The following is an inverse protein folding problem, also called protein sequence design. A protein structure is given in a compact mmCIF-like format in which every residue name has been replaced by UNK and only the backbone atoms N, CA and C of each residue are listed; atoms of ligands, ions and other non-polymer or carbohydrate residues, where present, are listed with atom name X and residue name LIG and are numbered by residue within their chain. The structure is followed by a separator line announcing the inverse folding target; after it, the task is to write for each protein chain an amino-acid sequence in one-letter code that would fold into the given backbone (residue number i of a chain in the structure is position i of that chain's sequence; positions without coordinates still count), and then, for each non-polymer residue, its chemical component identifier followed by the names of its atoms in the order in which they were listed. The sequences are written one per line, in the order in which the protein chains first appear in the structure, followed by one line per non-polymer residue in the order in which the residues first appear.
data_IF_220159726274
#
_entry.id   IF_220159726274
#
_cell.length_a   1.000
_cell.length_b   1.000
_cell.length_c   1.000
_cell.angle_alpha   90.00
_cell.angle_beta   90.00
_cell.angle_gamma   90.00
#
_symmetry.space_group_name_H-M   'P 1'
#
loop_
_entity.id
_entity.type
_entity.pdbx_description
1 polymer ?
#
# COMPACT_ATOMS: atom_id res chain seq x y z
N UNK A 1 -23.11 11.95 -2.15
CA UNK A 1 -24.38 11.61 -3.38
C UNK A 1 -23.66 11.32 -4.71
N UNK A 2 -23.44 9.88 -4.71
CA UNK A 2 -22.91 9.07 -6.27
C UNK A 2 -23.78 9.45 -7.13
N UNK A 3 -23.72 9.58 -8.58
CA UNK A 3 -24.21 9.51 -9.84
C UNK A 3 -25.36 8.44 -10.11
N UNK A 4 -27.07 8.43 -10.93
CA UNK A 4 -27.96 7.63 -11.11
C UNK A 4 -27.04 6.37 -11.54
N UNK A 5 -27.22 4.54 -11.01
CA UNK A 5 -27.17 3.82 -11.75
C UNK A 5 -25.30 3.97 -11.44
N UNK A 6 -24.51 4.45 -10.71
CA UNK A 6 -23.12 4.26 -10.45
C UNK A 6 -22.85 2.95 -10.24
N UNK A 7 -23.75 2.08 -9.72
CA UNK A 7 -23.05 0.50 -9.55
C UNK A 7 -23.18 -0.19 -10.83
N UNK A 8 -24.22 0.30 -12.15
CA UNK A 8 -23.96 -0.27 -13.09
C UNK A 8 -22.67 -0.14 -13.74
N UNK A 9 -22.04 1.20 -13.33
CA UNK A 9 -21.23 1.64 -14.31
C UNK A 9 -19.91 1.60 -13.59
N UNK A 10 -19.97 0.90 -12.69
CA UNK A 10 -18.66 0.18 -11.60
C UNK A 10 -18.05 -1.13 -12.54
N UNK A 11 -17.05 -1.08 -13.05
CA UNK A 11 -16.63 -2.43 -13.82
C UNK A 11 -16.61 -3.82 -12.83
N UNK A 12 -17.42 -5.00 -13.90
CA UNK A 12 -17.68 -5.85 -13.30
C UNK A 12 -16.51 -6.43 -12.52
N UNK A 13 -14.86 -6.29 -12.37
CA UNK A 13 -14.08 -7.09 -12.04
C UNK A 13 -14.00 -6.32 -10.37
N UNK A 14 -14.35 -5.13 -10.81
CA UNK A 14 -14.35 -4.38 -9.03
C UNK A 14 -15.69 -4.79 -8.49
N UNK A 15 -16.70 -4.53 -9.02
CA UNK A 15 -17.93 -4.95 -8.41
C UNK A 15 -17.98 -6.03 -7.95
N UNK A 16 -17.67 -7.17 -8.62
CA UNK A 16 -17.24 -8.55 -8.15
C UNK A 16 -16.23 -8.51 -7.10
N UNK A 17 -15.54 -8.10 -6.57
CA UNK A 17 -14.59 -7.76 -5.68
C UNK A 17 -15.02 -7.19 -4.83
N UNK A 18 -16.06 -6.17 -4.46
CA UNK A 18 -16.76 -5.42 -3.45
C UNK A 18 -17.70 -6.55 -2.99
N UNK A 19 -18.43 -7.22 -3.92
CA UNK A 19 -19.58 -8.10 -3.70
C UNK A 19 -18.77 -9.34 -2.75
N UNK A 20 -17.77 -9.97 -3.03
CA UNK A 20 -17.24 -10.85 -2.74
C UNK A 20 -15.94 -10.43 -1.11
N UNK A 21 -16.26 -9.18 -1.00
CA UNK A 21 -15.10 -8.95 -0.24
C UNK A 21 -15.78 -9.23 1.26
N UNK A 22 -15.17 -9.98 2.36
CA UNK A 22 -15.77 -10.33 3.86
C UNK A 22 -15.43 -9.40 5.02
N UNK A 23 -13.96 -9.03 4.58
CA UNK A 23 -13.22 -7.92 5.72
C UNK A 23 -12.87 -6.75 4.63
N UNK A 24 -12.68 -6.00 5.17
CA UNK A 24 -11.95 -4.33 4.71
C UNK A 24 -11.21 -3.95 5.57
N UNK A 25 -10.12 -3.93 5.41
CA UNK A 25 -8.83 -3.37 6.63
C UNK A 25 -8.42 -1.79 5.42
N UNK A 26 -8.55 -1.08 6.28
CA UNK A 26 -7.85 0.45 6.67
C UNK A 26 -7.43 0.97 7.46
N UNK A 27 -5.83 0.58 7.30
CA UNK A 27 -4.60 1.46 7.56
C UNK A 27 -4.66 2.72 7.29
N UNK A 28 -3.50 3.47 8.44
CA UNK A 28 -3.14 4.66 8.30
C UNK A 28 -4.34 5.42 8.61
N UNK A 29 -5.78 4.88 8.98
CA UNK A 29 -7.06 5.82 8.80
C UNK A 29 -6.71 7.26 8.95
N UNK A 30 -5.81 7.93 10.15
CA UNK A 30 -5.70 9.32 10.40
C UNK A 30 -5.42 10.32 9.02
N UNK A 31 -4.94 9.69 7.97
CA UNK A 31 -4.78 10.32 6.71
C UNK A 31 -6.16 10.53 6.06
N UNK A 32 -7.10 9.44 6.42
CA UNK A 32 -8.13 9.24 5.39
C UNK A 32 -9.72 10.71 5.89
N UNK A 33 -9.93 11.52 4.90
CA UNK A 33 -10.89 12.50 5.22
C UNK A 33 -12.04 11.83 5.39
N UNK A 34 -12.94 12.41 6.36
CA UNK A 34 -14.21 12.14 6.82
C UNK A 34 -15.24 11.56 5.55
N UNK A 35 -15.22 12.22 4.27
CA UNK A 35 -16.56 12.59 3.29
C UNK A 35 -15.21 11.06 2.38
N UNK A 36 -14.15 10.67 2.51
CA UNK A 36 -13.98 9.83 1.90
C UNK A 36 -14.37 8.37 2.55
N UNK A 37 -14.54 8.19 3.69
CA UNK A 37 -14.72 6.84 4.48
C UNK A 37 -16.43 6.85 4.59
N UNK A 38 -17.18 7.74 4.00
CA UNK A 38 -18.94 8.24 3.79
C UNK A 38 -18.93 7.51 2.20
N UNK A 39 -17.77 8.23 1.21
CA UNK A 39 -17.98 7.63 0.31
C UNK A 39 -17.80 6.29 -0.16
N UNK A 40 -16.82 5.15 0.27
CA UNK A 40 -16.50 4.11 1.00
C UNK A 40 -17.75 3.54 0.80
N UNK A 41 -18.30 4.17 1.89
CA UNK A 41 -19.60 3.02 2.83
C UNK A 41 -20.66 3.81 1.87
N UNK A 42 -21.30 4.69 1.08
CA UNK A 42 -22.11 4.77 -0.07
C UNK A 42 -21.57 3.75 -1.12
N UNK A 43 -20.30 3.38 -1.43
CA UNK A 43 -20.15 2.68 -2.98
C UNK A 43 -20.16 0.92 -2.26
N UNK A 44 -19.76 1.05 -0.82
CA UNK A 44 -20.29 -0.57 -0.90
C UNK A 44 -21.58 -1.15 -0.06
N UNK A 45 -22.33 0.05 0.02
CA UNK A 45 -23.91 -0.26 0.58
C UNK A 45 -25.02 -0.16 -1.60
N UNK A 46 -24.58 0.41 -2.44
CA UNK A 46 -24.72 0.47 -3.68
C UNK A 46 -25.05 -0.95 -4.14
N UNK A 47 -23.45 -1.50 -4.01
CA UNK A 47 -22.38 -2.27 -5.24
C UNK A 47 -23.17 -4.03 -4.29
N UNK A 48 -23.26 -3.64 -3.10
CA UNK A 48 -23.91 -5.16 -2.51
C UNK A 48 -25.04 -5.25 -2.10
N UNK A 49 -26.12 -4.20 -2.79
CA UNK A 49 -27.58 -4.21 -2.18
C UNK A 49 -27.79 -4.17 -1.16
N UNK A 50 -27.10 -3.79 -0.03
CA UNK A 50 -27.86 -3.55 1.46
C UNK A 50 -27.33 -2.29 1.98
N UNK A 51 -28.51 -1.10 1.17
CA UNK A 51 -28.49 0.06 2.21
C UNK A 51 -28.68 0.23 3.33
N UNK A 52 -29.16 -0.46 4.11
CA UNK A 52 -29.27 -0.35 5.35
C UNK A 52 -28.31 -0.82 6.35
N UNK A 53 -27.22 -1.64 5.64
CA UNK A 53 -25.92 -2.07 6.66
C UNK A 53 -24.35 -1.46 6.55
N UNK A 54 -24.29 -1.20 7.38
CA UNK A 54 -22.58 -0.24 6.87
C UNK A 54 -21.77 -0.93 6.51
N UNK A 55 -20.91 -0.27 5.38
CA UNK A 55 -20.34 -0.91 4.61
C UNK A 55 -21.15 -1.72 4.27
N UNK A 56 -22.23 -1.94 3.48
CA UNK A 56 -22.84 -2.93 2.37
C UNK A 56 -22.70 -4.20 3.05
N UNK A 57 -22.62 -4.38 5.05
CA UNK A 57 -22.58 -5.41 5.29
C UNK A 57 -20.85 -6.33 5.85
N UNK A 58 -20.12 -5.36 4.97
CA UNK A 58 -18.53 -6.25 5.16
C UNK A 58 -18.12 -5.62 6.71
N UNK A 59 -17.32 -6.75 7.31
CA UNK A 59 -16.53 -6.33 8.28
C UNK A 59 -15.33 -5.30 8.15
N UNK A 60 -15.70 -3.90 8.62
CA UNK A 60 -14.34 -3.37 8.98
C UNK A 60 -13.72 -3.18 10.12
N UNK A 61 -11.85 -3.02 9.52
CA UNK A 61 -11.27 -3.17 10.21
C UNK A 61 -10.42 -1.77 10.10
N UNK A 62 -10.12 -0.83 11.29
CA UNK A 62 -9.66 0.75 10.93
C UNK A 62 -8.44 0.28 12.05
N UNK A 63 -7.47 0.61 11.51
CA UNK A 63 -6.10 1.13 12.01
C UNK A 63 -5.59 2.28 11.83
N UNK A 64 -5.00 2.82 12.91
CA UNK A 64 -4.13 4.05 12.47
C UNK A 64 -4.10 4.96 14.00
N UNK A 65 -3.30 5.85 13.82
CA UNK A 65 -2.90 6.91 14.84
C UNK A 65 -3.30 8.42 14.91
N UNK A 66 -4.40 8.73 15.37
CA UNK A 66 -4.37 10.42 15.18
C UNK A 66 -3.68 11.57 15.45
N UNK A 67 -2.73 11.06 16.33
CA UNK A 67 -1.62 12.05 16.56
C UNK A 67 -0.82 12.39 15.73
N UNK A 68 -0.32 11.27 14.27
CA UNK A 68 0.02 11.47 13.20
C UNK A 68 -0.91 12.52 12.08
N UNK A 69 0.24 12.09 10.86
CA UNK A 69 -0.43 13.12 10.39
C UNK A 69 -1.89 13.19 9.91
N UNK A 70 -2.94 14.14 9.73
CA UNK A 70 -4.13 14.91 9.53
C UNK A 70 -4.35 14.65 8.10
N UNK A 71 -5.81 14.21 7.70
CA UNK A 71 -5.68 14.28 6.08
C UNK A 71 -5.37 15.75 5.54
N UNK A 72 -5.28 15.25 4.39
CA UNK A 72 -4.23 16.60 3.58
C UNK A 72 -4.88 16.87 2.95
N UNK A 73 -5.35 18.70 3.05
CA UNK A 73 -6.56 19.52 2.46
C UNK A 73 -5.47 20.37 1.46
N UNK A 74 -6.00 20.15 0.43
CA UNK A 74 -5.57 20.86 -0.79
C UNK A 74 -6.17 22.42 -0.58
N UNK A 75 -5.23 23.68 -1.45
CA UNK A 75 -6.05 25.05 -1.48
C UNK A 75 -7.15 25.08 -2.42
N UNK A 76 -7.23 24.34 -3.49
CA UNK A 76 -8.76 24.19 -4.44
C UNK A 76 -9.39 22.46 -3.86
N UNK A 77 -9.02 22.00 -3.26
CA UNK A 77 -9.93 20.86 -2.41
C UNK A 77 -11.33 21.16 -2.27
N UNK A 78 -11.61 20.28 -1.87
CA UNK A 78 -12.58 19.78 -0.97
C UNK A 78 -12.12 19.45 0.58
N UNK A 79 -12.32 20.51 1.21
CA UNK A 79 -12.17 20.49 2.93
C UNK A 79 -12.30 19.03 3.40
N UNK A 80 -11.87 18.60 4.31
CA UNK A 80 -11.93 17.59 5.17
C UNK A 80 -11.59 17.46 6.46
N UNK A 81 -12.24 16.57 7.68
CA UNK A 81 -11.39 16.30 9.29
C UNK A 81 -11.29 15.20 8.98
N UNK A 82 -11.02 14.80 10.44
CA UNK A 82 -10.74 13.21 10.65
C UNK A 82 -12.01 12.35 10.77
N UNK A 83 -11.80 10.77 10.34
CA UNK A 83 -12.82 10.44 9.89
C UNK A 83 -13.84 9.86 11.51
N UNK A 84 -13.58 10.28 12.30
CA UNK A 84 -14.79 10.46 13.75
C UNK A 84 -15.71 11.47 13.24
N UNK A 85 -15.49 12.39 12.34
CA UNK A 85 -16.33 13.27 11.95
C UNK A 85 -17.72 12.89 10.96
N UNK A 86 -17.32 11.59 10.47
CA UNK A 86 -18.19 11.31 9.31
C UNK A 86 -19.19 10.42 9.53
N UNK A 87 -20.51 10.70 8.88
CA UNK A 87 -21.39 9.52 9.19
C UNK A 87 -21.60 8.01 8.85
N UNK A 88 -20.76 7.41 8.39
CA UNK A 88 -20.13 5.66 8.36
C UNK A 88 -19.53 5.60 9.42
N UNK A 89 -18.72 6.68 10.45
CA UNK A 89 -17.96 5.75 11.43
C UNK A 89 -18.45 6.08 12.54
N UNK A 90 -19.67 7.09 12.59
CA UNK A 90 -20.78 6.80 13.89
C UNK A 90 -21.82 5.99 13.66
N UNK A 91 -22.49 5.54 12.06
CA UNK A 91 -23.23 4.51 12.03
C UNK A 91 -22.23 2.83 12.29
N UNK A 92 -21.04 2.65 11.98
CA UNK A 92 -20.36 2.05 11.97
C UNK A 92 -20.19 1.36 13.70
N UNK A 93 -20.13 2.39 14.47
CA UNK A 93 -20.21 2.05 15.89
C UNK A 93 -19.09 1.11 15.92
N UNK A 94 -17.78 1.93 15.36
CA UNK A 94 -16.44 0.50 15.66
C UNK A 94 -16.00 0.15 17.45
N UNK A 95 -15.78 -1.01 17.23
CA UNK A 95 -15.04 -1.55 18.73
C UNK A 95 -13.76 -0.86 18.93
N UNK A 96 -13.62 -0.03 19.41
CA UNK A 96 -12.77 0.47 19.45
C UNK A 96 -11.49 -0.28 20.72
N UNK A 97 -10.14 -0.54 20.10
CA UNK A 97 -9.41 -1.41 20.94
C UNK A 97 -8.30 -0.49 21.24
N UNK A 98 -7.12 -0.66 22.17
CA UNK A 98 -6.27 0.64 22.27
C UNK A 98 -4.94 -0.16 22.73
N UNK A 99 -4.28 0.13 22.21
CA UNK A 99 -2.64 -0.88 22.11
C UNK A 99 -1.54 0.29 22.97
N UNK A 100 -1.27 -0.30 23.50
CA UNK A 100 -0.42 0.35 24.91
C UNK A 100 1.31 0.51 24.73
N UNK A 101 1.68 -1.21 24.46
CA UNK A 101 3.13 -1.60 24.60
C UNK A 101 3.29 -0.83 22.85
N UNK A 102 4.68 0.04 23.22
CA UNK A 102 5.07 0.39 21.92
C UNK A 102 6.64 -0.70 21.68
N UNK A 103 6.72 -1.33 20.39
CA UNK A 103 7.24 -2.65 20.03
C UNK A 103 8.81 -1.63 18.88
N UNK A 104 8.48 -0.49 18.77
CA UNK A 104 9.95 0.22 17.42
C UNK A 104 10.99 0.36 18.44
N UNK A 105 10.15 1.51 19.58
CA UNK A 105 11.49 2.16 20.36
C UNK A 105 11.91 1.37 21.40
N UNK A 106 13.24 1.41 21.59
CA UNK A 106 14.06 0.59 22.53
C UNK A 106 13.65 0.87 24.17
N UNK A 107 12.78 0.38 24.94
CA UNK A 107 12.59 0.44 26.31
C UNK A 107 13.75 1.22 27.03
N UNK A 108 13.38 2.38 27.71
CA UNK A 108 14.44 3.72 28.21
C UNK A 108 15.11 4.23 27.31
N UNK A 109 15.10 4.03 26.26
CA UNK A 109 15.25 5.02 25.32
C UNK A 109 14.72 6.48 25.20
N UNK A 110 15.64 7.59 25.21
CA UNK A 110 15.66 9.21 25.18
C UNK A 110 14.74 9.24 24.50
N UNK A 111 14.61 8.79 23.09
CA UNK A 111 13.89 9.31 22.18
C UNK A 111 12.20 8.67 22.67
N UNK A 112 12.17 7.75 23.00
CA UNK A 112 10.93 6.83 23.57
C UNK A 112 10.07 8.13 24.52
N UNK A 113 10.87 9.01 25.58
CA UNK A 113 10.44 9.39 26.71
C UNK A 113 10.29 10.71 25.72
N UNK A 114 11.13 11.36 24.80
CA UNK A 114 10.33 12.34 24.05
C UNK A 114 9.39 12.35 23.38
N UNK A 115 9.15 11.11 22.30
CA UNK A 115 7.48 10.49 21.66
C UNK A 115 6.63 10.50 23.09
N UNK A 116 6.95 10.23 24.36
CA UNK A 116 5.41 9.97 24.86
C UNK A 116 5.35 11.53 25.33
N UNK A 117 6.33 12.31 25.57
CA UNK A 117 6.49 13.84 26.58
C UNK A 117 5.34 14.43 25.13
N UNK A 118 5.76 14.39 24.15
CA UNK A 118 5.01 14.98 22.42
C UNK A 118 3.39 14.56 22.58
N UNK A 119 3.43 13.13 22.69
CA UNK A 119 2.24 12.66 22.98
C UNK A 119 1.19 13.24 24.11
N UNK A 120 1.47 13.40 25.26
CA UNK A 120 1.06 13.71 26.31
C UNK A 120 0.79 15.00 26.22
N UNK A 121 1.55 15.95 25.45
CA UNK A 121 1.83 17.58 25.53
C UNK A 121 2.64 17.75 27.22
N UNK A 122 3.34 17.02 27.51
CA UNK A 122 3.77 17.27 28.76
C UNK A 122 5.42 17.64 27.92
N UNK A 123 5.67 18.46 26.63
CA UNK A 123 7.07 18.73 26.24
C UNK A 123 7.81 19.56 27.40
N UNK A 124 9.07 19.15 27.95
CA UNK A 124 9.47 19.97 28.52
C UNK A 124 11.09 20.39 28.02
N UNK A 125 11.74 21.79 28.68
CA UNK A 125 12.60 22.38 27.99
C UNK A 125 14.09 21.46 27.75
N UNK A 126 13.93 20.25 28.48
CA UNK A 126 14.95 19.01 28.43
C UNK A 126 14.92 18.18 27.20
N UNK A 127 13.08 17.92 26.50
CA UNK A 127 13.06 17.27 25.27
C UNK A 127 13.67 17.89 24.73
N UNK A 128 13.26 19.00 24.37
CA UNK A 128 13.39 19.82 23.51
C UNK A 128 15.30 20.21 22.87
N UNK A 129 16.00 20.22 24.33
CA UNK A 129 17.56 20.56 24.24
C UNK A 129 18.06 19.26 23.64
N UNK A 130 17.60 17.83 24.05
CA UNK A 130 17.95 16.41 23.83
C UNK A 130 17.62 16.47 21.92
N UNK A 131 16.36 16.84 21.77
CA UNK A 131 16.13 17.47 19.98
C UNK A 131 17.42 18.15 19.43
N UNK A 132 17.98 19.13 20.25
CA UNK A 132 18.26 20.19 19.35
C UNK A 132 20.03 19.94 19.16
N UNK A 133 20.03 18.78 20.52
CA UNK A 133 21.58 18.06 20.48
C UNK A 133 22.19 17.27 19.44
N UNK A 134 20.98 17.18 18.31
CA UNK A 134 20.71 16.09 17.43
C UNK A 134 21.43 16.95 16.04
N UNK A 135 21.40 17.99 15.99
CA UNK A 135 21.34 19.20 15.34
C UNK A 135 23.57 19.64 14.98
N UNK A 136 24.06 18.85 16.19
CA UNK A 136 25.32 18.81 16.68
C UNK A 136 26.07 17.66 15.91
N UNK A 137 25.29 16.68 15.95
CA UNK A 137 25.85 15.18 15.56
C UNK A 137 25.82 14.89 13.75
N UNK A 138 26.69 14.24 13.42
CA UNK A 138 27.11 14.13 12.16
C UNK A 138 26.58 12.21 12.12
N UNK A 139 26.00 11.83 10.89
CA UNK A 139 25.91 10.21 10.57
C UNK A 139 27.43 10.04 10.55
N UNK A 140 28.08 8.50 10.25
CA UNK A 140 29.00 8.09 9.93
C UNK A 140 28.61 8.30 8.61
N UNK A 141 30.55 8.32 8.28
CA UNK A 141 31.16 8.33 6.92
C UNK A 141 30.38 7.08 6.19
N UNK A 142 29.22 7.36 4.82
CA UNK A 142 28.75 6.06 4.28
C UNK A 142 27.82 5.17 4.60
N UNK A 143 27.24 6.19 5.74
CA UNK A 143 26.24 5.84 6.45
C UNK A 143 24.74 5.77 5.51
N UNK A 144 24.00 4.20 5.29
CA UNK A 144 22.79 3.80 4.61
C UNK A 144 21.90 4.43 5.70
N UNK A 145 21.46 5.86 5.23
CA UNK A 145 20.79 6.88 5.61
C UNK A 145 19.40 7.21 5.12
N UNK A 146 18.13 7.19 5.25
CA UNK A 146 17.24 7.75 4.62
C UNK A 146 16.85 9.43 5.14
N UNK A 147 17.14 10.54 3.95
CA UNK A 147 16.68 11.98 4.69
C UNK A 147 15.22 11.86 4.59
N UNK A 148 14.73 12.37 5.55
CA UNK A 148 13.50 12.62 5.75
C UNK A 148 13.40 14.57 5.55
N UNK A 149 12.67 14.60 4.83
CA UNK A 149 12.11 16.08 4.61
C UNK A 149 10.69 16.13 4.52
N UNK A 150 10.24 17.64 4.71
CA UNK A 150 8.60 18.22 4.77
C UNK A 150 8.09 18.34 3.35
N UNK A 151 8.98 18.54 2.51
CA UNK A 151 8.21 19.23 1.05
C UNK A 151 8.93 18.68 -0.33
N UNK A 152 8.00 18.32 -1.02
CA UNK A 152 8.71 17.11 -2.46
C UNK A 152 10.00 18.00 -2.96
N UNK A 153 10.21 19.60 -3.17
CA UNK A 153 10.61 19.92 -3.73
C UNK A 153 11.95 20.48 -3.37
N UNK A 154 12.54 19.96 -1.88
CA UNK A 154 13.47 20.00 -1.24
C UNK A 154 14.38 18.45 -1.79
N UNK A 155 13.24 16.95 -1.99
CA UNK A 155 13.65 15.84 -1.57
C UNK A 155 13.78 15.34 -2.89
N UNK A 156 13.10 16.25 -4.34
CA UNK A 156 13.78 16.20 -5.45
C UNK A 156 15.08 16.97 -5.95
N UNK A 157 15.29 17.64 -5.75
CA UNK A 157 16.71 18.90 -5.45
C UNK A 157 18.05 17.61 -5.05
N UNK A 158 17.82 16.85 -3.50
CA UNK A 158 18.74 16.35 -2.93
C UNK A 158 18.90 14.69 -3.51
N UNK A 159 18.09 14.23 -4.00
CA UNK A 159 17.99 12.95 -5.07
C UNK A 159 18.86 13.41 -5.87
N UNK A 160 18.60 14.36 -6.82
CA UNK A 160 19.07 14.65 -8.43
C UNK A 160 20.64 15.09 -7.64
N UNK A 161 20.71 15.71 -6.93
CA UNK A 161 22.37 16.07 -6.33
C UNK A 161 23.38 14.80 -6.32
N UNK A 162 22.38 14.00 -5.52
CA UNK A 162 22.96 12.71 -5.27
C UNK A 162 23.19 12.20 -6.33
N UNK A 163 21.96 11.54 -7.17
CA UNK A 163 22.35 11.09 -8.11
C UNK A 163 23.41 11.66 -9.61
N UNK A 164 23.50 12.57 -8.98
CA UNK A 164 24.63 13.62 -10.33
C UNK A 164 26.02 13.14 -9.48
N UNK A 165 26.32 12.97 -8.20
CA UNK A 165 27.30 12.44 -7.65
C UNK A 165 27.95 11.08 -8.25
N UNK A 166 26.67 10.47 -8.05
CA UNK A 166 26.87 8.61 -8.88
C UNK A 166 28.08 8.89 -10.09
N UNK A 167 29.30 7.82 -9.83
CA UNK A 167 30.09 7.74 -11.42
C UNK A 167 29.10 6.68 -12.34
N UNK A 168 29.13 6.68 -13.49
CA UNK A 168 28.92 5.81 -14.63
C UNK A 168 27.85 7.00 -15.91
N UNK A 169 27.19 5.83 -16.44
CA UNK A 169 25.87 6.65 -17.68
C UNK A 169 24.61 6.95 -17.02
N UNK A 170 24.07 7.74 -17.54
CA UNK A 170 22.65 7.92 -17.12
C UNK A 170 21.80 7.01 -18.16
N UNK A 171 20.84 6.42 -17.40
CA UNK A 171 19.88 5.55 -18.25
C UNK A 171 18.32 6.66 -17.90
N UNK A 172 17.58 6.76 -19.12
CA UNK A 172 16.54 7.80 -18.85
C UNK A 172 15.52 7.13 -19.06
N UNK A 173 13.83 7.07 -18.22
CA UNK A 173 13.17 6.47 -18.68
C UNK A 173 11.96 7.94 -18.98
N UNK A 174 11.43 8.38 -19.77
CA UNK A 174 9.93 8.88 -20.37
C UNK A 174 8.77 8.02 -19.88
N UNK A 175 7.97 8.97 -18.78
CA UNK A 175 6.52 8.14 -19.28
C UNK A 175 5.88 8.27 -20.27
N UNK A 176 4.80 7.27 -20.57
CA UNK A 176 4.09 7.21 -21.84
C UNK A 176 2.63 7.68 -21.52
N UNK A 177 1.68 8.27 -21.97
CA UNK A 177 0.54 8.53 -21.90
C UNK A 177 -0.38 8.56 -22.63
N UNK A 178 -1.77 7.88 -22.50
CA UNK A 178 -2.94 7.87 -23.37
C UNK A 178 -4.02 8.78 -22.65
N UNK A 179 -5.13 9.21 -23.22
CA UNK A 179 -6.53 9.52 -23.17
C UNK A 179 -6.08 11.27 -23.48
N UNK A 180 -7.18 11.80 -22.94
CA UNK A 180 -7.19 13.53 -23.39
C UNK A 180 -7.03 14.07 -22.18
N UNK A 181 -5.97 15.16 -22.40
CA UNK A 181 -5.16 15.76 -21.11
C UNK A 181 -5.48 15.87 -19.71
N UNK A 182 -6.98 16.35 -19.94
CA UNK A 182 -7.84 16.81 -18.55
C UNK A 182 -7.71 15.44 -17.63
N UNK A 183 -8.01 14.22 -18.16
CA UNK A 183 -7.99 12.96 -17.95
C UNK A 183 -7.15 12.21 -17.24
N UNK A 184 -5.54 12.72 -18.29
CA UNK A 184 -4.40 12.45 -17.87
C UNK A 184 -3.63 13.25 -16.79
N UNK A 185 -4.10 14.37 -16.53
CA UNK A 185 -3.47 15.51 -15.36
C UNK A 185 -4.62 15.29 -14.25
N UNK A 186 -5.77 14.94 -14.35
CA UNK A 186 -6.65 14.26 -13.40
C UNK A 186 -5.63 12.78 -12.53
N UNK A 187 -5.08 11.98 -13.50
CA UNK A 187 -4.66 10.88 -13.17
C UNK A 187 -3.12 10.74 -12.80
N UNK A 188 -2.32 11.79 -13.13
CA UNK A 188 -0.67 12.22 -12.60
C UNK A 188 -1.02 12.58 -11.39
N UNK A 189 -1.88 13.29 -10.47
CA UNK A 189 -2.16 13.45 -9.22
C UNK A 189 -1.63 12.80 -8.60
N UNK A 190 -2.27 11.18 -9.22
CA UNK A 190 -2.07 10.02 -7.89
C UNK A 190 -0.84 9.13 -8.51
N UNK A 191 0.20 9.60 -9.25
CA UNK A 191 0.77 8.70 -9.84
C UNK A 191 2.13 9.24 -9.14
N UNK A 192 3.08 8.53 -8.50
CA UNK A 192 4.24 8.83 -8.14
C UNK A 192 5.38 8.83 -8.76
N UNK A 193 5.77 7.84 -9.80
CA UNK A 193 6.65 8.16 -10.38
C UNK A 193 6.84 9.53 -11.11
N UNK A 194 7.78 9.46 -11.21
CA UNK A 194 8.45 11.30 -11.99
C UNK A 194 7.94 10.91 -13.79
N UNK A 195 7.83 11.98 -14.58
CA UNK A 195 7.64 12.12 -15.53
C UNK A 195 8.88 11.53 -16.34
N UNK A 196 10.32 12.26 -16.11
CA UNK A 196 11.10 11.79 -16.82
C UNK A 196 11.79 11.08 -15.32
N UNK A 197 12.36 9.56 -15.25
CA UNK A 197 13.22 8.76 -14.52
C UNK A 197 14.66 8.88 -14.96
N UNK A 198 15.82 9.15 -14.04
CA UNK A 198 17.02 9.26 -14.71
C UNK A 198 17.58 8.46 -13.18
N UNK A 199 18.32 7.11 -13.98
CA UNK A 199 18.86 6.25 -12.82
C UNK A 199 20.14 5.69 -13.04
N UNK A 200 21.19 5.95 -12.76
CA UNK A 200 22.63 5.04 -12.56
C UNK A 200 22.35 3.52 -11.72
N UNK A 201 23.71 2.99 -12.19
CA UNK A 201 24.22 1.61 -10.96
C UNK A 201 24.44 2.33 -9.31
N UNK A 202 24.40 1.87 -8.70
CA UNK A 202 24.38 2.59 -7.14
C UNK A 202 23.32 3.62 -6.86
N UNK A 203 22.33 3.85 -7.43
CA UNK A 203 21.06 4.94 -7.27
C UNK A 203 19.85 3.82 -6.32
N UNK A 204 19.86 4.89 -4.99
CA UNK A 204 18.89 4.45 -4.31
C UNK A 204 17.45 5.07 -4.37
N UNK A 205 17.06 3.78 -4.75
CA UNK A 205 15.21 4.06 -5.17
C UNK A 205 14.44 3.63 -4.15
N UNK A 206 12.92 3.78 -4.57
CA UNK A 206 11.82 3.74 -3.85
C UNK A 206 10.46 3.13 -5.04
N UNK A 207 10.45 1.70 -4.91
CA UNK A 207 9.27 1.08 -5.35
C UNK A 207 7.76 2.22 -4.95
N UNK A 208 7.04 2.52 -6.09
CA UNK A 208 5.97 3.28 -5.79
C UNK A 208 4.64 2.82 -6.00
N UNK A 209 4.57 1.26 -6.13
CA UNK A 209 3.50 0.18 -6.87
C UNK A 209 3.95 -0.90 -6.11
N UNK A 210 2.43 -1.68 -6.17
CA UNK A 210 2.81 -3.31 -5.46
C UNK A 210 3.02 -4.11 -6.68
N UNK A 211 4.09 -4.91 -6.30
CA UNK A 211 3.99 -6.12 -7.41
C UNK A 211 3.09 -7.57 -7.13
N UNK A 212 2.52 -7.87 -8.12
CA UNK A 212 1.67 -8.96 -7.95
C UNK A 212 2.06 -9.73 -7.83
N UNK A 213 3.09 -10.20 -7.82
CA UNK A 213 3.96 -11.39 -7.16
C UNK A 213 4.63 -10.98 -6.24
N UNK A 214 3.96 -10.09 -5.59
CA UNK A 214 4.57 -9.34 -3.96
C UNK A 214 6.35 -9.98 -3.46
N UNK A 215 7.19 -9.25 -4.07
CA UNK A 215 8.70 -9.18 -4.50
C UNK A 215 8.55 -8.12 -4.01
N UNK A 216 8.10 -7.03 -3.91
CA UNK A 216 8.25 -5.71 -3.14
C UNK A 216 7.18 -5.02 -2.83
N UNK A 217 6.52 -4.29 -2.16
CA UNK A 217 5.53 -3.28 -1.72
C UNK A 217 5.82 -1.84 -2.38
N UNK A 218 4.95 -0.93 -1.91
CA UNK A 218 4.85 0.26 -2.39
C UNK A 218 5.55 0.60 -1.08
N UNK A 219 6.65 1.47 -0.89
CA UNK A 219 7.49 2.37 -0.05
C UNK A 219 9.01 1.18 0.01
N UNK A 220 9.27 -0.60 -0.49
CA UNK A 220 10.15 -0.38 -0.75
C UNK A 220 11.61 -0.27 -1.21
N UNK A 221 12.28 0.02 -0.60
CA UNK A 221 13.93 0.49 -0.70
C UNK A 221 14.71 -0.69 -1.36
N UNK A 222 15.59 0.02 -2.61
CA UNK A 222 16.74 -0.64 -3.19
C UNK A 222 17.25 0.07 -3.91
N UNK A 223 17.92 -0.60 -4.40
CA UNK A 223 19.63 0.30 -4.90
C UNK A 223 19.34 -0.61 -6.12
N UNK A 224 19.54 0.13 -6.95
CA UNK A 224 19.66 0.01 -8.65
C UNK A 224 21.18 -0.74 -8.79
N UNK A 225 21.30 -1.99 -9.09
CA UNK A 225 22.51 -3.02 -8.72
C UNK A 225 23.04 -3.12 -10.60
N UNK A 226 22.19 -3.18 -11.28
CA UNK A 226 22.14 -3.59 -12.74
C UNK A 226 21.23 -2.92 -14.07
N UNK A 227 21.62 -2.89 -14.85
CA UNK A 227 20.38 -2.70 -16.24
C UNK A 227 20.39 -4.24 -17.19
N UNK A 228 19.14 -4.28 -17.49
CA UNK A 228 18.62 -5.46 -17.85
C UNK A 228 19.54 -5.25 -19.51
N UNK A 229 20.21 -6.34 -20.18
CA UNK A 229 21.04 -5.57 -21.37
C UNK A 229 20.30 -6.23 -22.71
N UNK A 230 19.06 -5.89 -22.53
CA UNK A 230 18.12 -5.25 -24.11
C UNK A 230 17.20 -4.56 -23.62
N UNK A 231 16.37 -4.38 -22.63
CA UNK A 231 15.60 -3.40 -22.52
C UNK A 231 16.05 -2.15 -21.63
N UNK A 232 17.33 -2.39 -21.07
CA UNK A 232 18.01 -1.28 -20.28
C UNK A 232 17.18 -0.77 -19.09
N UNK A 233 16.25 -2.31 -18.89
CA UNK A 233 15.14 -1.80 -17.49
C UNK A 233 16.11 -2.07 -16.21
N UNK A 234 16.23 -1.32 -15.36
CA UNK A 234 16.38 -1.06 -13.79
C UNK A 234 16.58 -2.48 -13.21
N UNK A 235 17.34 -3.19 -12.65
CA UNK A 235 17.93 -4.57 -12.00
C UNK A 235 17.95 -3.91 -10.36
N UNK A 236 16.85 -3.81 -9.51
CA UNK A 236 16.79 -3.56 -7.89
C UNK A 236 17.22 -4.69 -7.14
N UNK A 237 17.95 -4.04 -6.40
CA UNK A 237 18.22 -5.42 -5.18
C UNK A 237 17.45 -4.71 -3.80
N UNK A 238 16.57 -5.20 -3.77
CA UNK A 238 15.70 -4.42 -2.36
C UNK A 238 16.22 -4.90 -1.36
N UNK A 239 16.08 -4.35 0.13
CA UNK A 239 16.66 -4.28 1.23
C UNK A 239 16.24 -5.53 1.74
N UNK A 240 15.09 -6.46 1.20
CA UNK A 240 14.70 -7.95 1.72
C UNK A 240 15.27 -8.97 0.96
N UNK A 241 16.50 -8.30 -0.04
CA UNK A 241 17.13 -8.78 -0.24
C UNK A 241 16.91 -10.01 -1.83
N UNK A 242 16.03 -9.36 -2.34
CA UNK A 242 15.34 -9.62 -3.50
C UNK A 242 15.80 -8.73 -4.25
N UNK A 243 16.13 -9.57 -5.34
CA UNK A 243 16.72 -8.70 -6.61
C UNK A 243 15.91 -8.78 -7.75
N UNK A 244 15.00 -7.93 -8.47
CA UNK A 244 14.11 -7.55 -9.38
C UNK A 244 14.15 -6.50 -10.63
N UNK A 245 14.22 -7.40 -11.50
CA UNK A 245 14.13 -5.89 -12.64
C UNK A 245 12.89 -5.45 -12.49
N UNK A 246 12.76 -3.90 -12.83
CA UNK A 246 11.40 -3.46 -12.68
C UNK A 246 10.99 -3.30 -14.07
N UNK A 247 9.80 -3.45 -14.41
CA UNK A 247 9.29 -3.08 -15.50
C UNK A 247 8.27 -2.12 -15.65
N UNK A 248 8.12 -1.51 -16.88
CA UNK A 248 7.40 -0.35 -16.95
C UNK A 248 5.85 -0.93 -16.36
N UNK A 249 5.03 -0.34 -15.42
CA UNK A 249 3.59 0.05 -15.16
C UNK A 249 2.65 0.83 -15.19
N UNK A 250 1.83 0.22 -15.45
CA UNK A 250 0.71 1.07 -16.32
C UNK A 250 -0.27 1.71 -14.51
N UNK A 251 -0.50 3.11 -14.65
CA UNK A 251 -1.87 3.63 -14.13
C UNK A 251 -3.11 3.96 -14.79
N UNK A 252 -4.21 3.81 -14.59
CA UNK A 252 -5.02 3.91 -15.17
C UNK A 252 -6.22 4.43 -14.59
N UNK A 253 -6.72 5.59 -15.30
CA UNK A 253 -8.39 5.97 -14.97
C UNK A 253 -9.18 5.19 -15.58
N UNK A 254 -9.99 4.58 -15.01
CA UNK A 254 -11.47 3.95 -16.25
C UNK A 254 -12.70 4.70 -15.20
N UNK A 255 -13.59 4.75 -16.64
CA UNK A 255 -15.21 5.27 -16.22
C UNK A 255 -15.83 3.87 -16.70
N UNK A 256 -16.08 3.11 -15.38
CA UNK A 256 -16.56 1.52 -15.91
C UNK A 256 -15.30 0.72 -16.99
N UNK A 257 -16.05 -0.15 -17.87
CA UNK A 257 -14.84 -0.71 -18.96
C UNK A 257 -13.99 -0.17 -19.84
N UNK A 258 -14.22 1.30 -19.89
CA UNK A 258 -13.74 2.26 -20.44
C UNK A 258 -12.18 2.63 -20.00
N UNK A 259 -11.12 2.62 -21.05
CA UNK A 259 -9.94 3.42 -20.41
C UNK A 259 -10.16 5.16 -21.13
N UNK A 260 -10.55 5.65 -19.67
CA UNK A 260 -10.54 7.17 -20.04
C UNK A 260 -8.84 8.02 -20.09
N UNK A 261 -7.88 7.26 -19.13
CA UNK A 261 -6.48 8.02 -19.48
C UNK A 261 -5.87 6.82 -18.85
N UNK A 262 -4.59 6.65 -19.24
CA UNK A 262 -3.04 5.67 -18.62
C UNK A 262 -2.18 6.46 -18.78
N UNK A 263 -1.11 6.42 -17.94
CA UNK A 263 0.01 6.44 -17.49
C UNK A 263 0.66 5.27 -17.36
N UNK A 264 2.01 5.30 -18.11
CA UNK A 264 2.80 3.92 -18.06
C UNK A 264 4.13 4.58 -17.47
N UNK A 265 4.88 3.77 -17.13
CA UNK A 265 6.78 4.46 -16.30
C UNK A 265 7.09 3.03 -15.32
N UNK A 266 8.56 2.85 -15.22
CA UNK A 266 8.89 2.33 -13.71
C UNK A 266 8.46 2.61 -12.51
N UNK A 267 7.51 1.68 -11.96
CA UNK A 267 7.32 2.55 -10.43
C UNK A 267 8.52 2.36 -9.66
N UNK A 268 9.25 3.21 -10.26
CA UNK A 268 10.32 3.65 -8.94
C UNK A 268 10.21 5.16 -8.87
N UNK A 269 11.18 5.54 -7.45
CA UNK A 269 11.32 7.21 -7.57
C UNK A 269 12.82 7.02 -6.80
N UNK A 270 13.79 8.15 -6.95
CA UNK A 270 14.79 8.42 -5.81
C UNK A 270 14.35 8.33 -4.39
N UNK A 271 15.55 7.74 -3.69
CA UNK A 271 14.90 7.84 -2.29
C UNK A 271 16.34 7.72 -1.47
N UNK A 272 17.23 8.61 -1.78
CA UNK A 272 18.10 9.19 -0.46
C UNK A 272 17.44 10.27 0.09
N UNK A 273 16.05 10.63 -0.35
CA UNK A 273 15.45 11.57 0.21
C UNK A 273 13.99 11.36 0.06
N UNK A 274 13.15 11.43 0.72
CA UNK A 274 11.39 11.20 0.97
C UNK A 274 11.39 12.06 1.91
N UNK A 275 9.91 12.34 1.82
CA UNK A 275 9.14 13.49 2.10
C UNK A 275 8.52 12.49 3.93
N UNK A 276 8.60 13.23 4.50
CA UNK A 276 7.33 12.83 5.92
C UNK A 276 6.21 11.86 5.65
N UNK A 277 5.30 12.42 4.80
CA UNK A 277 4.23 12.00 4.66
C UNK A 277 4.38 10.44 4.20
N UNK A 278 5.34 10.37 3.43
CA UNK A 278 5.83 8.71 2.75
C UNK A 278 6.52 8.11 3.65
N UNK A 279 7.26 8.69 4.64
CA UNK A 279 7.81 7.91 5.88
C UNK A 279 6.57 6.89 6.88
N UNK A 280 5.37 7.77 6.84
CA UNK A 280 4.82 7.32 8.20
C UNK A 280 4.21 5.83 7.69
N UNK A 281 3.71 5.10 8.64
CA UNK A 281 4.35 3.39 8.92
C UNK A 281 5.56 2.82 8.91
N UNK A 282 6.23 3.40 8.43
CA UNK A 282 7.82 3.00 7.62
C UNK A 282 8.76 2.54 9.18
N UNK A 283 9.61 1.73 9.26
CA UNK A 283 10.95 2.11 10.33
C UNK A 283 12.13 1.86 10.19
N UNK A 284 13.08 2.84 9.95
CA UNK A 284 14.15 3.02 9.75
C UNK A 284 14.82 2.89 10.22
N UNK A 285 16.44 2.35 9.99
CA UNK A 285 17.43 2.30 11.43
C UNK A 285 18.20 3.50 11.44
N UNK A 286 18.36 4.12 10.40
CA UNK A 286 19.22 5.81 10.89
C UNK A 286 18.29 6.82 10.17
N UNK A 287 18.17 7.27 10.67
CA UNK A 287 17.89 8.95 9.23
C UNK A 287 18.27 10.54 9.70
N UNK A 288 18.37 10.96 8.67
CA UNK A 288 18.54 12.25 8.84
C UNK A 288 17.15 13.28 8.96
N UNK A 289 16.82 14.19 9.20
CA UNK A 289 15.39 14.87 9.56
C UNK A 289 15.76 16.22 9.45
N UNK A 290 15.15 16.80 8.26
CA UNK A 290 15.04 18.30 8.24
C UNK A 290 13.66 19.23 8.80
N UNK A 291 13.73 19.31 9.85
CA UNK A 291 11.91 19.72 10.16
C UNK A 291 11.92 21.57 10.47
N UNK A 292 13.04 21.71 9.65
CA UNK A 292 12.93 24.03 9.69
C UNK A 292 11.64 23.78 9.17
N UNK A 293 11.31 23.22 7.87
CA UNK A 293 9.99 23.70 7.45
C UNK A 293 9.02 22.92 7.70
N UNK A 294 8.87 22.41 8.80
CA UNK A 294 7.22 22.16 9.08
C UNK A 294 5.98 22.56 9.62
N UNK A 295 5.19 22.31 9.06
CA UNK A 295 4.06 22.82 9.11
C UNK A 295 2.61 22.49 9.19
N UNK A 296 2.27 21.35 9.73
CA UNK A 296 1.32 21.01 10.60
C UNK A 296 1.96 20.19 11.63
N UNK A 297 0.79 20.25 12.61
CA UNK A 297 0.67 19.37 13.59
C UNK A 297 0.93 17.42 13.56
N UNK A 298 1.59 17.17 14.57
CA UNK A 298 2.00 15.91 14.17
C UNK A 298 3.26 15.33 12.95
N UNK A 299 3.18 16.62 12.96
CA UNK A 299 4.58 15.90 11.68
C UNK A 299 5.26 16.11 12.26
N UNK A 300 6.26 16.55 13.24
CA UNK A 300 7.47 16.10 13.68
C UNK A 300 7.54 14.99 14.74
N UNK A 301 6.44 14.46 15.17
CA UNK A 301 6.14 13.08 15.81
C UNK A 301 5.60 12.31 14.58
N UNK A 302 5.37 12.26 13.91
CA UNK A 302 5.92 11.05 12.58
C UNK A 302 7.50 10.82 12.24
N UNK A 303 7.94 12.40 12.02
CA UNK A 303 9.14 12.17 11.32
C UNK A 303 10.20 11.24 12.27
N UNK A 304 10.32 11.86 13.75
CA UNK A 304 10.86 11.77 14.70
C UNK A 304 10.63 9.97 15.05
N UNK A 305 9.43 9.33 15.30
CA UNK A 305 8.75 7.98 15.37
C UNK A 305 9.63 6.85 14.47
N UNK A 306 10.09 7.41 13.27
CA UNK A 306 10.65 6.66 12.00
C UNK A 306 11.69 5.74 12.37
N UNK A 307 12.99 6.47 13.78
CA UNK A 307 14.15 5.89 14.17
C UNK A 307 13.93 5.21 15.69
N UNK A 308 14.43 3.83 15.50
CA UNK A 308 14.59 3.47 17.32
C UNK A 308 15.15 3.82 18.44
N UNK A 309 15.84 4.64 17.57
CA UNK A 309 17.01 5.08 18.91
C UNK A 309 17.13 6.02 18.61
N UNK A 310 17.82 7.24 19.72
CA UNK A 310 18.17 8.75 20.07
C UNK A 310 19.42 8.65 18.95
N UNK A 311 20.34 7.74 19.05
CA UNK A 311 21.95 7.51 18.69
C UNK A 311 21.81 7.79 17.02
N UNK A 312 20.75 7.23 15.95
CA UNK A 312 20.62 6.91 15.05
C UNK A 312 19.96 7.79 14.30
N UNK A 313 19.37 8.88 15.28
CA UNK A 313 18.33 10.33 14.70
C UNK A 313 19.40 11.17 14.75
N UNK A 314 19.49 11.93 13.10
CA UNK A 314 20.29 13.12 13.07
C UNK A 314 19.17 13.94 12.64
N UNK A 315 19.46 15.80 13.07
CA UNK A 315 18.97 16.20 12.26
C UNK A 315 19.18 17.36 11.86
N UNK A 316 18.56 18.02 10.87
CA UNK A 316 19.44 19.05 10.19
C UNK A 316 18.65 20.95 10.52
N UNK A 317 17.85 20.61 11.13
CA UNK A 317 16.92 21.17 12.36
C UNK A 317 15.64 21.15 12.53
N UNK A 318 15.35 22.07 13.89
CA UNK A 318 13.74 21.39 14.04
C UNK A 318 13.01 23.03 14.08
N UNK A 319 12.01 23.53 13.92
CA UNK A 319 11.08 24.54 14.12
C UNK A 319 9.48 24.37 15.50
N UNK A 320 9.40 25.17 16.07
CA UNK A 320 8.20 25.28 16.63
C UNK A 320 7.12 23.92 16.31
N UNK A 321 6.93 24.50 15.21
CA UNK A 321 5.25 23.57 14.68
C UNK A 321 5.72 21.66 14.32
N UNK A 322 7.05 21.70 14.24
CA UNK A 322 7.13 20.22 14.93
C UNK A 322 7.11 19.30 16.10
N UNK A 323 7.39 20.18 17.22
CA UNK A 323 7.08 19.96 18.04
C UNK A 323 5.35 19.97 19.04
N UNK A 324 4.56 20.48 17.94
CA UNK A 324 3.62 20.45 18.13
C UNK A 324 2.50 19.29 17.98
N UNK A 325 1.35 18.75 18.78
CA UNK A 325 0.51 17.64 18.47
C UNK A 325 -0.84 18.51 17.94
N UNK A 326 -1.94 18.20 17.22
CA UNK A 326 -3.20 18.42 17.17
C UNK A 326 -4.06 18.48 18.33
N UNK A 327 -4.71 19.58 18.80
CA UNK A 327 -5.36 20.04 19.48
C UNK A 327 -6.82 18.58 19.11
N UNK A 328 -7.24 18.69 17.97
CA UNK A 328 -8.24 17.82 17.67
C UNK A 328 -8.11 16.30 18.29
N UNK A 329 -6.67 15.77 18.08
CA UNK A 329 -6.25 14.62 17.90
C UNK A 329 -6.34 14.54 19.61
N UNK A 330 -6.05 15.13 20.74
CA UNK A 330 -6.48 15.40 21.97
C UNK A 330 -7.96 14.73 22.19
N UNK A 331 -8.85 15.56 21.69
CA UNK A 331 -10.02 15.07 22.12
C UNK A 331 -10.41 14.05 21.42
N UNK A 332 -10.06 13.24 20.35
CA UNK A 332 -10.27 12.16 19.80
C UNK A 332 -9.82 11.14 20.48
N UNK A 333 -8.82 11.13 21.07
CA UNK A 333 -8.33 10.08 21.97
C UNK A 333 -8.45 10.24 23.34
N UNK A 334 -9.06 11.07 24.09
CA UNK A 334 -9.84 10.75 25.24
C UNK A 334 -10.98 9.86 24.86
N UNK A 335 -11.80 10.33 23.82
CA UNK A 335 -13.03 9.72 23.80
C UNK A 335 -12.80 8.41 23.36
N UNK A 336 -11.60 7.97 22.50
CA UNK A 336 -11.35 6.44 21.80
C UNK A 336 -11.05 5.57 23.35
N UNK A 337 -10.23 6.51 24.42
CA UNK A 337 -9.70 5.69 25.60
C UNK A 337 -10.64 5.27 26.26
N UNK A 338 -11.53 5.77 26.08
CA UNK A 338 -13.29 5.95 27.14
C UNK A 338 -13.67 4.82 26.55
N UNK A 339 -14.11 4.88 24.99
CA UNK A 339 -14.56 3.94 24.57
C UNK A 339 -14.15 2.04 24.48
N UNK A 340 -12.60 1.99 24.82
CA UNK A 340 -11.38 0.75 24.72
C UNK A 340 -12.12 0.88 26.49
N UNK A 341 -12.08 1.39 27.32
CA UNK A 341 -12.38 1.28 28.51
C UNK A 341 -13.80 0.55 28.26
N UNK A 342 -14.55 0.53 28.15
CA UNK A 342 -15.98 0.31 28.09
C UNK A 342 -15.91 -1.24 27.05
N UNK A 343 -15.49 -0.73 25.80
CA UNK A 343 -15.23 -2.06 25.14
C UNK A 343 -14.38 -3.51 25.78
N UNK A 344 -13.38 -3.26 26.64
CA UNK A 344 -12.51 -3.89 27.55
C UNK A 344 -13.68 -4.39 28.30
N UNK A 345 -14.21 -4.13 29.47
CA UNK A 345 -15.96 -4.84 30.36
C UNK A 345 -16.48 -5.22 29.32
N UNK A 346 -17.14 -4.74 27.75
CA UNK A 346 -18.03 -5.64 27.40
C UNK A 346 -17.69 -6.95 27.12
N UNK A 347 -16.70 -6.66 26.30
CA UNK A 347 -15.90 -8.30 26.04
C UNK A 347 -14.76 -8.98 27.22
N UNK A 348 -15.05 -8.38 27.91
CA UNK A 348 -13.92 -9.30 29.36
C UNK A 348 -14.54 -11.02 29.03
N UNK A 349 -15.60 -10.90 29.28
CA UNK A 349 -15.73 -12.73 28.79
C UNK A 349 -14.71 -13.39 27.61
N UNK A 350 -14.11 -12.72 26.78
CA UNK A 350 -13.59 -13.33 25.96
C UNK A 350 -11.94 -13.04 26.13
N UNK A 351 -11.62 -12.95 27.12
CA UNK A 351 -10.18 -13.14 28.23
C UNK A 351 -10.06 -14.44 28.19
N UNK A 352 -10.86 -15.31 29.00
CA UNK A 352 -10.25 -16.68 28.99
C UNK A 352 -9.91 -17.60 27.50
N UNK A 353 -10.56 -17.02 26.65
CA UNK A 353 -10.30 -17.56 25.72
C UNK A 353 -9.30 -17.11 24.91
N UNK A 354 -8.93 -15.71 25.10
CA UNK A 354 -7.53 -15.12 24.70
C UNK A 354 -6.35 -15.99 25.47
N UNK A 355 -6.72 -16.46 26.85
CA UNK A 355 -5.67 -16.78 27.61
C UNK A 355 -5.06 -18.40 26.96
N UNK A 356 -6.07 -19.14 26.69
CA UNK A 356 -6.27 -20.28 26.28
C UNK A 356 -5.57 -20.77 25.26
N UNK A 357 -5.93 -19.20 24.36
CA UNK A 357 -4.98 -18.95 22.86
C UNK A 357 -3.43 -19.07 23.18
N UNK A 358 -2.93 -17.92 24.01
CA UNK A 358 -1.96 -17.87 24.32
C UNK A 358 -0.77 -19.04 25.07
N UNK A 359 -1.76 -19.55 25.64
CA UNK A 359 -1.14 -21.25 26.19
C UNK A 359 -0.93 -22.15 25.09
N UNK A 360 -1.48 -22.22 24.04
CA UNK A 360 -1.48 -22.89 22.95
C UNK A 360 -2.79 -24.16 22.74
N UNK A 361 -3.80 -23.62 24.34
CA UNK A 361 -4.30 -24.39 24.62
C UNK A 361 -5.47 -24.91 23.52
N UNK A 362 -5.83 -23.79 22.39
CA UNK A 362 -7.03 -23.85 21.67
C UNK A 362 -6.55 -24.23 20.77
N UNK A 363 -6.86 -25.43 20.30
CA UNK A 363 -6.93 -25.91 18.56
C UNK A 363 -7.35 -25.40 17.92
N UNK A 364 -6.88 -24.92 16.83
CA UNK A 364 -7.56 -23.58 15.65
C UNK A 364 -9.30 -24.52 15.73
N UNK A 365 -10.02 -23.35 15.12
CA UNK A 365 -11.52 -23.80 15.00
C UNK A 365 -11.23 -24.74 14.17
N UNK A 366 -11.97 -26.29 14.08
CA UNK A 366 -12.14 -27.26 12.85
C UNK A 366 -12.65 -26.13 12.13
N UNK A 367 -11.92 -25.88 11.13
CA UNK A 367 -12.34 -25.15 10.16
C UNK A 367 -13.75 -25.64 10.01
N UNK A 368 -15.28 -25.03 9.96
CA UNK A 368 -16.59 -25.48 9.76
C UNK A 368 -16.48 -25.93 8.50
N UNK A 369 -16.52 -27.70 8.29
CA UNK A 369 -16.49 -28.36 7.41
C UNK A 369 -16.58 -27.54 5.59
N UNK A 370 -15.60 -27.25 5.61
CA UNK A 370 -15.65 -26.76 4.02
C UNK A 370 -14.81 -28.17 3.44
N UNK A 371 -15.03 -28.75 3.76
CA UNK A 371 -14.67 -30.29 3.01
C UNK A 371 -15.16 -30.28 1.31
N UNK A 372 -15.37 -28.82 0.84
CA UNK A 372 -15.04 -28.78 -0.65
C UNK A 372 -13.35 -28.49 -0.53
N UNK A 373 -12.48 -29.02 -1.02
CA UNK A 373 -11.29 -29.65 -1.29
C UNK A 373 -10.64 -28.58 -2.04
N UNK A 374 -9.12 -28.56 -0.99
CA UNK A 374 -8.65 -27.77 -1.28
C UNK A 374 -7.79 -27.92 -3.09
N UNK A 375 -8.04 -26.51 -3.38
CA UNK A 375 -8.07 -26.48 -4.85
C UNK A 375 -6.41 -27.13 -5.20
N UNK A 376 -5.71 -27.68 -4.74
CA UNK A 376 -4.36 -28.44 -4.89
C UNK A 376 -5.27 -30.02 -5.01
N UNK A 377 -6.38 -30.24 -4.00
CA UNK A 377 -6.77 -31.65 -4.13
C UNK A 377 -7.97 -32.09 -5.28
N UNK A 378 -8.59 -30.88 -5.52
CA UNK A 378 -9.40 -30.15 -6.63
C UNK A 378 -8.65 -30.52 -8.53
N UNK A 379 -7.50 -29.84 -8.23
CA UNK A 379 -6.30 -30.60 -9.01
C UNK A 379 -5.81 -31.64 -8.99
N UNK A 380 -5.27 -32.16 -8.30
CA UNK A 380 -4.43 -33.88 -8.03
C UNK A 380 -5.86 -34.71 -8.68
N UNK A 381 -7.23 -34.51 -8.58
CA UNK A 381 -8.09 -35.05 -8.87
C UNK A 381 -8.99 -35.17 -10.50
N UNK A 382 -8.52 -33.55 -10.57
CA UNK A 382 -8.93 -33.56 -12.12
C UNK A 382 -7.65 -33.78 -13.15
N UNK A 383 -6.52 -33.83 -12.44
CA UNK A 383 -5.25 -34.77 -13.32
C UNK A 383 -5.50 -35.68 -13.71
N UNK A 384 -6.52 -36.95 -12.70
CA UNK A 384 -6.33 -38.01 -12.84
C UNK A 384 -6.91 -38.06 -14.48
N UNK A 385 -7.84 -37.41 -15.18
CA UNK A 385 -8.39 -37.04 -16.17
C UNK A 385 -8.29 -36.63 -17.16
N UNK A 386 -6.84 -35.40 -17.10
CA UNK A 386 -6.57 -34.25 -17.63
C UNK A 386 -5.57 -34.31 -17.19
N UNK A 387 -4.18 -34.93 -17.04
CA UNK A 387 -2.63 -34.83 -16.83
C UNK A 387 -1.91 -33.36 -16.78
N UNK A 388 -2.24 -32.67 -17.81
CA UNK A 388 -2.10 -31.31 -17.91
C UNK A 388 -2.87 -30.50 -17.89
N UNK A 389 -3.86 -30.56 -16.44
CA UNK A 389 -4.98 -29.58 -16.47
C UNK A 389 -3.72 -28.53 -15.57
N UNK A 390 -4.13 -27.52 -15.51
CA UNK A 390 -3.91 -26.30 -15.03
C UNK A 390 -2.02 -25.83 -15.17
N UNK A 391 -1.40 -27.04 -16.09
CA UNK A 391 -0.03 -26.64 -16.52
C UNK A 391 0.22 -25.54 -17.30
N UNK A 392 1.14 -24.81 -17.46
CA UNK A 392 1.51 -24.09 -18.27
C UNK A 392 1.30 -23.75 -19.68
N UNK A 393 0.96 -23.76 -20.81
CA UNK A 393 0.87 -24.28 -22.27
C UNK A 393 2.38 -23.68 -22.99
N UNK A 394 2.94 -24.54 -23.59
CA UNK A 394 4.34 -24.59 -23.96
C UNK A 394 4.01 -24.43 -25.43
N UNK A 395 4.60 -23.83 -26.54
CA UNK A 395 4.91 -23.76 -27.76
C UNK A 395 4.30 -24.98 -28.69
N UNK A 396 5.06 -25.97 -28.61
CA UNK A 396 4.34 -27.51 -28.77
C UNK A 396 3.35 -27.89 -28.30
N UNK A 397 2.65 -27.22 -27.28
CA UNK A 397 0.77 -27.84 -27.18
C UNK A 397 0.68 -26.88 -28.24
N UNK A 398 0.23 -25.57 -28.29
CA UNK A 398 -0.19 -24.63 -28.82
C UNK A 398 0.46 -24.80 -30.81
N UNK A 399 1.07 -25.05 -31.32
CA UNK A 399 1.20 -25.70 -32.37
C UNK A 399 0.67 -26.80 -32.75
N UNK A 400 0.57 -27.85 -31.77
CA UNK A 400 -0.64 -29.25 -31.96
C UNK A 400 -1.95 -28.83 -31.95
N UNK A 401 -2.18 -28.00 -31.13
CA UNK A 401 -3.58 -27.52 -30.54
C UNK A 401 -4.27 -26.44 -32.07
N UNK A 402 -3.00 -25.79 -32.92
CA UNK A 402 -3.34 -24.98 -33.80
C UNK A 402 -3.50 -26.11 -35.14
N UNK A 403 -2.61 -26.90 -35.37
CA UNK A 403 -2.85 -28.02 -36.02
C UNK A 403 -4.08 -29.14 -36.10
N UNK A 404 -4.68 -29.45 -34.91
CA UNK A 404 -5.74 -30.36 -34.63
C UNK A 404 -7.04 -29.47 -35.11
N UNK A 405 -7.20 -28.20 -34.54
CA UNK A 405 -8.04 -27.25 -34.74
C UNK A 405 -8.14 -26.68 -36.70
N UNK A 406 -7.09 -26.66 -36.86
CA UNK A 406 -7.24 -26.78 -38.81
C UNK A 406 -8.00 -28.16 -39.21
N UNK A 407 -7.42 -28.93 -38.61
CA UNK A 407 -7.91 -30.48 -39.13
C UNK A 407 -9.20 -30.66 -39.35
N UNK A 408 -9.84 -29.92 -38.23
CA UNK A 408 -11.36 -30.03 -37.97
C UNK A 408 -11.68 -30.89 -36.87
N UNK A 409 -10.46 -31.23 -36.25
CA UNK A 409 -10.82 -32.11 -35.13
C UNK A 409 -11.94 -31.79 -33.84
N UNK A 410 -12.82 -32.64 -33.46
CA UNK A 410 -13.11 -32.07 -32.09
C UNK A 410 -12.68 -31.50 -30.88
N UNK A 411 -13.46 -30.49 -30.36
CA UNK A 411 -12.65 -30.02 -28.99
C UNK A 411 -12.31 -31.55 -27.65
N UNK A 412 -13.44 -32.31 -28.25
CA UNK A 412 -13.33 -33.39 -27.47
C UNK A 412 -12.09 -34.52 -27.55
N UNK A 413 -11.53 -34.69 -29.28
CA UNK A 413 -10.48 -35.54 -29.55
C UNK A 413 -9.46 -34.31 -28.59
N UNK A 414 -9.21 -32.93 -28.67
CA UNK A 414 -7.61 -32.03 -29.02
C UNK A 414 -8.04 -32.07 -27.23
N UNK A 415 -8.72 -32.15 -26.23
CA UNK A 415 -9.28 -32.41 -24.97
C UNK A 415 -8.23 -33.68 -24.37
N UNK A 416 -8.42 -34.82 -25.23
CA UNK A 416 -8.05 -36.24 -24.81
C UNK A 416 -6.75 -35.90 -25.23
N UNK A 417 -6.17 -35.50 -26.00
CA UNK A 417 -4.60 -35.49 -26.98
C UNK A 417 -3.68 -34.65 -26.15
N UNK A 418 -3.89 -33.49 -25.85
CA UNK A 418 -3.29 -32.76 -25.10
C UNK A 418 -3.34 -32.92 -23.57
N UNK A 419 -4.01 -33.72 -22.95
CA UNK A 419 -4.63 -34.11 -21.51
C UNK A 419 -5.40 -32.63 -20.86
N UNK A 420 -6.03 -32.04 -21.40
CA UNK A 420 -6.19 -30.62 -21.20
C UNK A 420 -7.90 -30.58 -20.69
N UNK A 421 -8.31 -30.00 -19.80
CA UNK A 421 -10.08 -29.89 -19.65
C UNK A 421 -10.36 -29.20 -21.20
N UNK A 422 -11.92 -29.30 -21.82
CA UNK A 422 -12.21 -28.97 -22.71
C UNK A 422 -12.76 -27.21 -22.66
N UNK A 423 -12.68 -26.37 -21.64
CA UNK A 423 -12.79 -25.05 -21.23
C UNK A 423 -11.41 -24.72 -21.50
N UNK A 424 -10.03 -25.21 -21.11
CA UNK A 424 -8.83 -24.76 -21.48
C UNK A 424 -8.88 -24.95 -23.04
N UNK A 425 -9.29 -25.80 -23.77
CA UNK A 425 -9.07 -25.82 -25.29
C UNK A 425 -9.18 -25.08 -25.74
N UNK A 426 -11.03 -24.46 -25.62
CA UNK A 426 -11.76 -23.54 -26.11
C UNK A 426 -11.01 -22.09 -25.61
N UNK A 427 -10.70 -22.15 -24.58
CA UNK A 427 -10.12 -20.36 -24.24
C UNK A 427 -9.18 -20.64 -24.94
N UNK A 428 -8.18 -21.25 -24.95
CA UNK A 428 -6.92 -21.69 -25.80
C UNK A 428 -7.03 -21.15 -27.42
N UNK A 429 -7.65 -21.81 -27.91
CA UNK A 429 -8.73 -21.56 -29.28
C UNK A 429 -9.05 -19.97 -29.81
N UNK A 430 -9.82 -19.65 -28.74
CA UNK A 430 -10.23 -18.60 -29.02
C UNK A 430 -8.79 -17.05 -28.89
N UNK A 431 -7.90 -17.63 -27.72
CA UNK A 431 -6.73 -16.92 -28.49
C UNK A 431 -6.12 -16.93 -29.50
N UNK A 432 -6.12 -17.92 -30.08
CA UNK A 432 -5.31 -18.13 -31.26
C UNK A 432 -5.91 -17.45 -32.61
N UNK A 433 -7.59 -17.87 -32.27
CA UNK A 433 -8.16 -17.83 -33.81
C UNK A 433 -9.60 -17.08 -34.05
N UNK A 434 -9.76 -16.12 -32.59
CA UNK A 434 -10.53 -15.24 -32.03
C UNK A 434 -12.19 -15.93 -31.66
N UNK A 435 -12.89 -15.13 -31.21
CA UNK A 435 -13.88 -15.87 -30.05
C UNK A 435 -14.97 -16.27 -30.88
N UNK A 436 -15.22 -16.05 -32.41
CA UNK A 436 -16.11 -16.53 -33.06
C UNK A 436 -15.78 -17.93 -33.99
N UNK A 437 -14.59 -18.44 -33.99
CA UNK A 437 -13.96 -19.73 -34.36
C UNK A 437 -14.48 -20.82 -33.62
N UNK A 438 -15.01 -20.63 -32.33
CA UNK A 438 -15.17 -21.72 -31.80
C UNK A 438 -16.49 -22.48 -31.02
N UNK A 439 -17.36 -21.88 -31.78
CA UNK A 439 -19.07 -22.00 -31.31
C UNK A 439 -19.06 -23.58 -31.08
#
# INVERSE_FOLDING_TARGET
RLPNGFAEHVSKTRREIIEKTDVLIIDEISMLHDYRLDMVDEVCRLVRKRVDAPFGGIQVVLSGDFFQLPPVNRAQGREGGFVVNSSAWRELDPTVLYLSEQFRQRDGDTLLEILTAMRAGDLRRRHAEQLLERTEYQPPAGADLTELHTVNVDVDRINQARLAELPGDEVLYQRHTTGSNNYVDNLQRSVLAPEVLTLKIGALVMAVKNDQARRYANGSIGMVVDFEPVTDYPVVEFRNGRTVTMQPDTWELRDGTRKRASISQIPLRLAWAITVHKSQGMTLDSARIDLRKAFVPGMGYVALSRVRDIDNLYLTGINRMALQMSDEAYVIDKQLRARAKDNAKKFAHLQPKADKRAAGELKPAKKANSANSSWSAKIAKMRQTYPNAYKPWIKADDDELRQMFINGESIAAMSHKLGRHHGSIKMRLQKHFGEDAVQ
#
